data_IF_372503588521
#
_entry.id   IF_372503588521
#
_cell.length_a   1.000
_cell.length_b   1.000
_cell.length_c   1.000
_cell.angle_alpha   90.00
_cell.angle_beta   90.00
_cell.angle_gamma   90.00
#
_symmetry.space_group_name_H-M   'P 1'
#
loop_
_entity.id
_entity.type
_entity.pdbx_description
1 polymer ?
#
# COMPACT_ATOMS: atom_id res chain seq x y z
N UNK A 1 -12.85 7.37 -21.35
CA UNK A 1 -13.90 6.27 -21.84
C UNK A 1 -13.68 5.28 -20.82
N UNK A 2 -14.14 4.76 -20.29
CA UNK A 2 -13.84 3.68 -19.16
C UNK A 2 -14.41 2.35 -20.29
N UNK A 3 -13.55 1.49 -20.06
CA UNK A 3 -13.39 0.03 -21.48
C UNK A 3 -14.41 -0.75 -20.85
N UNK A 4 -15.56 -1.44 -21.17
CA UNK A 4 -16.67 -2.23 -20.85
C UNK A 4 -16.14 -3.07 -20.10
N UNK A 5 -15.22 -3.88 -20.54
CA UNK A 5 -14.42 -4.68 -20.01
C UNK A 5 -13.88 -4.75 -18.71
N UNK A 6 -13.82 -3.97 -18.25
CA UNK A 6 -13.12 -3.47 -16.54
C UNK A 6 -14.07 -3.22 -15.91
N UNK A 7 -14.51 -3.54 -14.57
CA UNK A 7 -15.20 -3.25 -13.55
C UNK A 7 -14.51 -1.49 -13.59
N UNK A 8 -15.33 -0.64 -13.08
CA UNK A 8 -15.04 0.72 -12.99
C UNK A 8 -14.64 0.49 -11.00
N UNK A 9 -13.18 1.72 -11.68
CA UNK A 9 -12.53 1.54 -9.72
C UNK A 9 -13.06 2.82 -9.12
N UNK A 10 -13.20 2.18 -8.01
CA UNK A 10 -13.96 2.81 -6.90
C UNK A 10 -12.83 2.99 -5.81
N UNK A 11 -12.45 4.07 -5.58
CA UNK A 11 -11.67 4.60 -4.70
C UNK A 11 -11.52 3.83 -3.20
N UNK A 12 -12.72 3.75 -2.99
CA UNK A 12 -13.28 3.47 -1.57
C UNK A 12 -12.79 2.13 -0.96
N UNK A 13 -12.56 1.19 -2.23
CA UNK A 13 -12.48 -0.30 -2.06
C UNK A 13 -10.77 -0.79 -2.11
N UNK A 14 -9.87 0.41 -2.02
CA UNK A 14 -8.30 0.25 -1.93
C UNK A 14 -8.49 0.85 -0.35
N UNK A 15 -8.32 -0.10 0.59
CA UNK A 15 -8.25 0.34 2.09
C UNK A 15 -6.64 0.02 2.41
N UNK A 16 -5.75 -1.04 1.43
CA UNK A 16 -4.10 -1.24 2.25
C UNK A 16 -3.47 -0.53 1.56
N UNK A 17 -2.49 0.42 2.34
CA UNK A 17 -1.60 1.01 1.39
C UNK A 17 -0.33 0.20 1.78
N UNK A 18 0.74 0.30 0.71
CA UNK A 18 1.86 -0.06 1.13
C UNK A 18 3.20 1.10 1.06
N UNK A 19 4.07 0.96 2.31
CA UNK A 19 4.83 2.50 2.26
C UNK A 19 6.09 1.93 2.40
N UNK A 20 7.14 2.39 1.33
CA UNK A 20 8.29 1.88 1.47
C UNK A 20 9.53 2.35 2.82
N UNK A 21 9.60 1.32 3.50
CA UNK A 21 10.30 2.21 4.72
C UNK A 21 11.71 2.43 4.53
N UNK A 22 12.00 2.54 3.29
CA UNK A 22 14.08 2.71 2.65
C UNK A 22 14.01 4.53 2.81
N UNK A 23 12.93 4.84 3.15
CA UNK A 23 13.09 6.44 3.17
C UNK A 23 12.94 7.40 4.81
N UNK A 24 13.09 6.54 5.46
CA UNK A 24 13.16 6.53 6.87
C UNK A 24 14.39 6.49 8.06
N UNK A 25 15.50 7.02 7.00
CA UNK A 25 16.99 6.83 7.64
C UNK A 25 17.64 8.21 7.38
N UNK A 26 17.15 8.76 6.80
CA UNK A 26 18.14 10.04 5.99
C UNK A 26 17.47 11.51 6.40
N UNK A 27 16.50 11.73 6.54
CA UNK A 27 15.54 13.09 6.31
C UNK A 27 14.36 12.73 7.71
N UNK A 28 14.34 13.73 7.93
CA UNK A 28 13.38 14.00 9.61
C UNK A 28 12.14 13.63 9.15
N UNK A 29 11.22 12.94 9.88
CA UNK A 29 9.78 13.16 10.39
C UNK A 29 8.50 12.99 9.38
N UNK A 30 8.66 13.27 7.71
CA UNK A 30 7.62 13.23 7.31
C UNK A 30 6.88 11.73 6.89
N UNK A 31 5.68 11.45 7.38
CA UNK A 31 5.07 10.22 7.29
C UNK A 31 5.78 10.30 5.72
N UNK A 32 5.75 8.67 5.51
CA UNK A 32 6.35 7.83 4.10
C UNK A 32 4.85 8.15 3.19
N UNK A 33 4.93 8.40 1.96
CA UNK A 33 3.59 8.48 1.34
C UNK A 33 3.34 7.32 0.61
N UNK A 34 2.53 6.48 0.93
CA UNK A 34 1.60 5.13 0.09
C UNK A 34 2.27 5.15 -1.12
N UNK A 35 2.83 4.31 -1.72
CA UNK A 35 3.66 3.88 -2.97
C UNK A 35 2.55 3.43 -3.49
N UNK A 36 1.59 2.27 -3.47
CA UNK A 36 1.10 1.82 -3.73
C UNK A 36 -0.90 1.50 -2.70
N UNK A 37 -1.68 1.38 -3.54
CA UNK A 37 -3.01 1.37 -2.99
C UNK A 37 -3.85 -0.22 -3.35
N UNK A 38 -4.05 -1.01 -2.06
CA UNK A 38 -5.08 -2.17 -2.75
C UNK A 38 -6.32 -2.46 -2.36
N UNK A 39 -6.95 -3.20 -3.00
CA UNK A 39 -8.46 -3.71 -2.22
C UNK A 39 -7.66 -4.84 -1.63
N UNK A 40 -7.02 -5.90 -1.58
CA UNK A 40 -6.62 -6.71 -0.76
C UNK A 40 -5.21 -6.68 0.18
N UNK A 41 -5.40 -7.27 1.06
CA UNK A 41 -4.56 -7.49 2.34
C UNK A 41 -2.87 -8.01 1.68
N UNK A 42 -3.38 -9.38 1.11
CA UNK A 42 -2.55 -10.51 0.81
C UNK A 42 -2.00 -9.91 -0.30
N UNK A 43 -2.54 -9.22 -1.16
CA UNK A 43 -1.68 -8.38 -2.69
C UNK A 43 -0.82 -7.13 -1.84
N UNK A 44 -1.32 -6.57 -1.52
CA UNK A 44 -0.54 -5.78 -0.84
C UNK A 44 0.91 -6.46 -0.51
N UNK A 45 0.74 -7.39 0.82
CA UNK A 45 1.67 -7.86 0.97
C UNK A 45 2.85 -8.61 0.42
N UNK A 46 2.41 -9.20 -0.92
CA UNK A 46 3.01 -9.90 -1.99
C UNK A 46 3.72 -8.33 -2.99
N UNK A 47 3.18 -7.26 -3.11
CA UNK A 47 3.78 -6.18 -3.67
C UNK A 47 5.01 -5.80 -3.31
N UNK A 48 4.81 -5.82 -1.88
CA UNK A 48 5.42 -5.00 -1.21
C UNK A 48 6.94 -5.58 -0.80
N UNK A 49 6.55 -7.50 -0.78
CA UNK A 49 7.80 -8.14 -0.82
C UNK A 49 8.92 -8.52 -2.15
N UNK A 50 8.07 -8.44 -2.93
CA UNK A 50 8.66 -8.37 -4.36
C UNK A 50 9.40 -7.25 -4.77
N UNK A 51 9.06 -5.78 -4.05
CA UNK A 51 9.53 -5.16 -4.26
C UNK A 51 11.22 -4.46 -3.54
N UNK A 52 10.49 -4.51 -2.10
CA UNK A 52 11.74 -4.63 -0.67
C UNK A 52 12.00 -5.47 0.01
N UNK A 53 11.87 -6.70 -0.26
CA UNK A 53 11.53 -8.02 0.38
C UNK A 53 11.30 -8.44 1.82
N UNK A 54 11.78 -6.61 2.67
CA UNK A 54 11.69 -6.66 4.35
C UNK A 54 11.47 -5.81 4.36
N UNK A 55 11.47 -4.76 3.58
CA UNK A 55 11.52 -2.99 3.86
C UNK A 55 10.38 -2.37 3.46
N UNK A 56 9.45 -3.01 3.92
CA UNK A 56 7.90 -2.51 4.01
C UNK A 56 7.13 -2.57 4.50
N UNK A 57 6.02 -1.52 4.86
CA UNK A 57 5.09 -1.51 5.49
C UNK A 57 3.62 -1.65 4.78
N UNK A 58 2.52 -2.43 5.51
CA UNK A 58 1.30 -2.65 4.71
C UNK A 58 0.15 -2.13 5.81
N UNK A 59 -0.49 -0.75 5.75
CA UNK A 59 -1.40 0.11 6.64
C UNK A 59 -2.58 -0.19 6.08
N UNK A 60 -3.66 -0.85 6.68
CA UNK A 60 -4.71 -0.23 6.57
C UNK A 60 -5.45 0.84 6.82
N UNK A 61 -5.86 1.83 5.71
CA UNK A 61 -6.11 3.27 6.23
C UNK A 61 -7.22 3.29 6.68
N UNK A 62 -8.17 2.55 6.56
CA UNK A 62 -9.19 2.79 7.51
C UNK A 62 -9.42 2.33 8.95
N UNK A 63 -8.56 1.25 9.73
CA UNK A 63 -8.79 1.18 10.56
C UNK A 63 -7.03 2.18 11.25
N UNK A 64 -6.38 1.99 10.41
CA UNK A 64 -5.19 2.51 10.63
C UNK A 64 -4.08 1.90 11.54
N UNK A 65 -4.07 0.23 11.49
CA UNK A 65 -3.28 -0.90 11.67
C UNK A 65 -2.81 -1.02 10.76
N UNK A 66 -1.21 -2.01 11.37
CA UNK A 66 -0.41 -2.36 10.07
C UNK A 66 -0.82 -3.96 10.18
N UNK A 67 -1.01 -3.98 8.71
CA UNK A 67 -1.16 -5.62 8.55
C UNK A 67 0.18 -6.07 8.40
N UNK A 68 0.29 -7.49 9.24
CA UNK A 68 1.77 -7.80 9.47
C UNK A 68 0.94 -9.32 8.07
N UNK A 69 2.45 -9.63 8.16
CA UNK A 69 2.69 -10.59 7.07
C UNK A 69 2.99 -11.60 7.64
#
# INVERSE_FOLDING_TARGET
>A
MPDSRLAPTNPAEYHFAVHSCGYKWEQGLQPDRAVALFADSAAALRFGKSMWSTTFEVIDITTGERVCA
#
